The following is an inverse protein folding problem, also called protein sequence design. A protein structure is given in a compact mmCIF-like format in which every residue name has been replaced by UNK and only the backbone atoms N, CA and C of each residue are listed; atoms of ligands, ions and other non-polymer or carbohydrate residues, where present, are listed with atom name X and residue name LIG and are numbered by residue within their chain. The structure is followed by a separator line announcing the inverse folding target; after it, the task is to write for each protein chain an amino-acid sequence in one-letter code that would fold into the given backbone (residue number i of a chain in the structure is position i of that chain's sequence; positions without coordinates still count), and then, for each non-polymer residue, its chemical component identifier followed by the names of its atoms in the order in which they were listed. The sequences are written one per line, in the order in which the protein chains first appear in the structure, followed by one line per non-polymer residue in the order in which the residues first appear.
data_IF_475231426966
#
_entry.id   IF_475231426966
#
_cell.length_a   1.000
_cell.length_b   1.000
_cell.length_c   1.000
_cell.angle_alpha   90.00
_cell.angle_beta   90.00
_cell.angle_gamma   90.00
#
_symmetry.space_group_name_H-M   'P 1'
#
loop_
_entity.id
_entity.type
_entity.pdbx_description
1 polymer ?
#
# COMPACT_ATOMS: atom_id res chain seq x y z
N UNK A 1 -6.69 14.67 -30.06
CA UNK A 1 -6.94 14.29 -28.85
C UNK A 1 -6.04 15.08 -27.39
N UNK A 2 -5.19 15.65 -28.07
CA UNK A 2 -3.54 15.96 -26.79
C UNK A 2 -4.28 17.48 -26.32
N UNK A 3 -4.24 18.49 -27.48
CA UNK A 3 -4.95 19.71 -27.71
C UNK A 3 -6.36 20.08 -26.78
N UNK A 4 -6.85 19.10 -26.86
CA UNK A 4 -8.47 18.76 -25.99
C UNK A 4 -8.22 18.76 -24.58
N UNK A 5 -7.50 17.31 -24.34
CA UNK A 5 -7.20 17.46 -23.01
C UNK A 5 -6.49 18.35 -22.01
N UNK A 6 -5.38 18.93 -22.67
CA UNK A 6 -4.65 19.71 -21.82
C UNK A 6 -5.67 21.19 -21.87
N UNK A 7 -6.37 21.35 -22.38
CA UNK A 7 -7.51 22.68 -22.54
C UNK A 7 -8.52 22.49 -21.95
N UNK A 8 -8.65 21.46 -21.67
CA UNK A 8 -10.01 21.35 -20.00
C UNK A 8 -8.89 20.80 -19.27
N UNK A 9 -7.92 20.38 -18.75
CA UNK A 9 -7.12 20.64 -18.14
C UNK A 9 -6.33 22.24 -17.45
N UNK A 10 -7.17 23.35 -18.31
CA UNK A 10 -6.59 24.15 -17.97
C UNK A 10 -5.25 25.05 -18.22
N UNK A 11 -4.21 23.35 -18.58
CA UNK A 11 -2.98 23.56 -19.04
C UNK A 11 -2.30 22.89 -17.23
N UNK A 12 -3.57 22.83 -16.07
CA UNK A 12 -2.86 22.23 -15.25
C UNK A 12 -2.94 20.58 -15.21
N UNK A 13 -1.43 20.39 -14.97
CA UNK A 13 -1.17 18.98 -14.88
C UNK A 13 0.00 18.58 -13.62
N UNK A 14 -0.38 19.16 -12.95
CA UNK A 14 0.46 19.32 -11.24
C UNK A 14 -0.01 18.56 -10.52
N UNK A 15 -0.97 17.67 -10.77
CA UNK A 15 -1.50 17.13 -9.90
C UNK A 15 -0.39 15.87 -8.96
N UNK A 16 -0.40 15.66 -7.63
CA UNK A 16 0.65 15.09 -6.90
C UNK A 16 0.09 13.38 -7.14
N UNK A 17 1.13 12.89 -7.46
CA UNK A 17 1.34 11.38 -7.75
C UNK A 17 1.43 10.26 -6.49
N UNK A 18 0.64 9.42 -6.07
CA UNK A 18 1.12 8.62 -5.26
C UNK A 18 2.10 8.36 -4.74
N UNK A 19 2.48 8.03 -5.80
CA UNK A 19 4.42 7.34 -5.47
C UNK A 19 5.28 8.51 -4.54
N UNK A 20 5.07 9.38 -5.37
CA UNK A 20 5.80 10.60 -4.66
C UNK A 20 5.49 10.55 -2.71
N UNK A 21 4.52 10.73 -2.90
CA UNK A 21 3.95 10.09 -1.53
C UNK A 21 4.92 9.06 -0.31
N UNK A 22 4.69 7.91 -0.96
CA UNK A 22 4.95 6.63 -1.13
C UNK A 22 6.90 6.63 -0.99
N UNK A 23 7.08 7.54 -1.78
CA UNK A 23 8.92 7.69 -1.71
C UNK A 23 9.32 8.51 -0.36
N UNK A 24 8.48 9.42 -0.39
CA UNK A 24 8.34 10.11 1.52
C UNK A 24 8.19 9.27 2.61
N UNK A 25 7.32 8.92 2.68
CA UNK A 25 7.10 8.01 4.12
C UNK A 25 7.92 6.85 3.61
N UNK A 26 8.73 5.84 2.87
CA UNK A 26 9.24 5.17 2.92
C UNK A 26 10.47 5.48 3.55
N UNK A 27 11.10 6.70 3.01
CA UNK A 27 12.01 7.11 3.60
C UNK A 27 12.22 7.88 4.96
N UNK A 28 10.94 7.89 5.73
CA UNK A 28 10.74 8.67 6.96
C UNK A 28 10.82 7.51 8.02
N UNK A 29 10.05 6.12 7.56
CA UNK A 29 10.00 5.15 8.35
C UNK A 29 11.20 4.17 8.33
N UNK A 30 12.79 4.96 7.16
CA UNK A 30 13.65 3.89 6.96
C UNK A 30 13.01 2.30 6.17
N UNK A 31 12.05 2.15 5.57
CA UNK A 31 11.83 1.38 5.03
C UNK A 31 12.75 0.35 3.86
N UNK A 32 12.55 -0.73 4.14
CA UNK A 32 13.57 -1.76 3.43
C UNK A 32 13.11 -1.43 1.33
N UNK A 33 14.14 -2.01 0.25
CA UNK A 33 13.64 -1.97 -0.33
C UNK A 33 12.78 -3.09 -0.96
N UNK A 34 12.82 -3.83 -0.38
CA UNK A 34 11.13 -4.66 -0.49
C UNK A 34 10.15 -4.14 0.07
N UNK A 35 9.96 -3.73 1.07
CA UNK A 35 8.78 -3.10 2.02
C UNK A 35 8.25 -1.79 0.53
N UNK A 36 9.23 -1.10 -0.06
CA UNK A 36 9.14 -0.26 -0.62
C UNK A 36 8.51 -0.59 -2.14
N UNK A 37 9.17 -1.72 -2.29
CA UNK A 37 9.04 -2.43 -3.71
C UNK A 37 7.12 -2.97 -3.34
N UNK A 38 6.71 -3.23 -2.41
CA UNK A 38 5.33 -3.99 -1.95
C UNK A 38 4.43 -2.74 -1.94
N UNK A 39 4.97 -1.93 -1.51
CA UNK A 39 3.85 -0.20 -1.20
C UNK A 39 3.73 -0.37 -2.73
N UNK A 40 5.06 -0.22 -3.86
CA UNK A 40 4.97 0.39 -5.29
C UNK A 40 4.11 -0.37 -5.83
N UNK A 41 3.87 -2.16 -5.22
CA UNK A 41 3.28 -3.16 -6.03
C UNK A 41 1.40 -3.15 -5.55
N UNK A 42 1.20 -2.22 -4.27
CA UNK A 42 0.13 -2.33 -3.99
C UNK A 42 -0.82 -0.91 -4.49
N UNK A 43 0.14 -0.07 -4.69
CA UNK A 43 -0.27 1.31 -5.38
C UNK A 43 -0.62 1.10 -6.88
N UNK A 44 -0.18 0.27 -7.83
CA UNK A 44 0.03 0.26 -8.84
C UNK A 44 -1.24 -0.68 -9.00
N UNK A 45 -1.84 -1.56 -8.33
CA UNK A 45 -3.08 -2.46 -7.87
C UNK A 45 -4.22 -1.35 -8.13
N UNK A 46 -4.02 -0.56 -7.14
CA UNK A 46 -5.34 0.20 -7.50
C UNK A 46 -5.57 1.18 -7.95
N UNK A 47 -5.08 1.41 -9.23
CA UNK A 47 -5.25 1.99 -10.56
C UNK A 47 -6.09 1.43 -10.99
N UNK A 48 -5.90 -0.04 -10.96
CA UNK A 48 -6.70 -0.98 -11.69
C UNK A 48 -7.98 -0.66 -11.54
N UNK A 49 -8.19 -0.57 -10.65
CA UNK A 49 -9.61 -0.79 -9.40
C UNK A 49 -10.06 1.41 -9.52
N UNK A 50 -11.55 0.95 -10.14
CA UNK A 50 -12.03 2.28 -10.34
C UNK A 50 -12.45 3.12 -9.12
N UNK A 51 -12.78 2.35 -7.74
CA UNK A 51 -13.02 2.30 -6.92
C UNK A 51 -11.93 3.68 -5.83
N UNK A 52 -10.44 2.77 -6.34
CA UNK A 52 -10.04 4.20 -6.02
C UNK A 52 -9.53 5.51 -6.44
N UNK A 53 -10.35 5.39 -7.19
CA UNK A 53 -10.14 6.70 -8.20
C UNK A 53 -10.76 7.78 -7.54
N UNK A 54 -11.17 7.87 -6.67
CA UNK A 54 -11.91 9.31 -5.50
C UNK A 54 -11.02 9.21 -4.72
N UNK A 55 -9.83 8.84 -4.00
CA UNK A 55 -9.37 8.58 -2.85
C UNK A 55 -7.98 9.31 -3.32
N UNK A 56 -7.44 9.93 -2.06
CA UNK A 56 -6.37 10.95 -1.48
C UNK A 56 -5.30 10.03 -2.14
N UNK A 57 -4.37 10.68 -2.94
CA UNK A 57 -2.75 10.05 -3.46
C UNK A 57 -2.20 9.66 -2.09
N UNK A 58 -2.12 11.04 -1.12
CA UNK A 58 -1.25 10.49 0.18
C UNK A 58 -1.65 9.65 0.94
N UNK A 59 -3.33 9.20 1.01
CA UNK A 59 -4.08 8.48 2.20
C UNK A 59 -3.40 7.09 1.88
N UNK A 60 -3.81 6.90 0.05
CA UNK A 60 -3.56 5.52 -0.18
C UNK A 60 -2.25 5.22 -0.07
N UNK A 61 -0.99 6.07 -0.40
CA UNK A 61 0.33 5.87 -0.03
C UNK A 61 0.41 5.90 1.25
N UNK A 62 0.13 6.24 2.35
CA UNK A 62 0.14 5.88 3.77
C UNK A 62 -0.75 4.43 4.10
N UNK A 63 -1.50 3.68 3.84
CA UNK A 63 -2.26 2.72 3.38
C UNK A 63 -1.36 1.77 2.92
N UNK A 64 -0.58 2.10 1.63
CA UNK A 64 0.46 0.83 1.40
C UNK A 64 1.78 1.35 1.93
N UNK A 65 1.93 1.79 2.61
CA UNK A 65 3.16 1.94 3.20
C UNK A 65 3.18 1.06 4.93
N UNK A 66 2.59 1.33 4.99
CA UNK A 66 1.88 0.61 6.43
C UNK A 66 1.41 -0.74 6.21
N UNK A 67 0.63 -1.22 5.53
CA UNK A 67 0.36 -2.80 5.13
C UNK A 67 1.41 -3.27 4.66
N UNK A 68 2.33 -2.51 3.73
CA UNK A 68 3.68 -3.45 2.89
C UNK A 68 4.69 -4.02 4.41
N UNK A 69 4.81 -2.99 5.12
CA UNK A 69 6.04 -3.57 6.23
C UNK A 69 4.63 -4.46 7.36
N UNK A 70 3.53 -4.20 7.53
CA UNK A 70 2.88 -5.28 8.67
C UNK A 70 2.85 -6.32 7.73
N UNK A 71 2.63 -6.93 6.66
CA UNK A 71 2.66 -8.04 5.37
C UNK A 71 4.03 -8.72 6.28
N UNK A 72 5.41 -7.92 5.47
CA UNK A 72 6.26 -8.32 5.45
C UNK A 72 6.91 -8.43 7.12
N UNK A 73 6.21 -8.16 8.09
CA UNK A 73 6.74 -8.00 9.36
C UNK A 73 5.70 -9.61 10.31
N UNK A 74 5.20 -9.80 9.44
CA UNK A 74 3.83 -10.53 9.93
C UNK A 74 4.13 -11.92 10.71
N UNK A 75 4.83 -12.56 9.39
CA UNK A 75 5.55 -13.70 9.47
C UNK A 75 6.51 -13.93 10.86
N UNK A 76 7.37 -12.78 11.49
CA UNK A 76 8.42 -12.58 12.37
C UNK A 76 7.10 -12.45 14.06
N UNK A 77 6.25 -11.98 14.18
CA UNK A 77 5.87 -11.31 14.99
C UNK A 77 5.67 -13.12 15.92
N UNK A 78 5.46 -12.59 17.22
CA UNK A 78 5.50 -13.83 18.19
C UNK A 78 3.84 -13.64 18.37
N UNK A 79 3.90 -14.54 18.79
CA UNK A 79 1.51 -14.68 19.17
C UNK A 79 1.39 -13.98 20.51
N UNK A 80 2.32 -13.61 21.47
CA UNK A 80 2.16 -13.00 22.40
C UNK A 80 2.17 -11.80 22.09
N UNK A 81 2.50 -11.03 21.08
CA UNK A 81 2.47 -9.44 20.93
C UNK A 81 1.43 -8.66 20.91
N UNK A 82 1.47 -7.56 21.66
CA UNK A 82 -0.38 -6.87 21.87
C UNK A 82 -0.40 -6.14 20.29
N UNK A 83 -1.51 -6.05 19.63
CA UNK A 83 -1.51 -5.40 18.84
C UNK A 83 -1.11 -3.82 19.00
N UNK A 84 -1.21 -3.38 19.37
CA UNK A 84 -1.61 -1.92 19.78
C UNK A 84 0.04 -1.93 19.92
N UNK A 85 1.56 -2.32 20.48
CA UNK A 85 2.46 -2.64 20.45
C UNK A 85 3.25 -2.66 19.03
N UNK A 86 2.20 -3.72 18.37
CA UNK A 86 2.93 -3.38 16.83
C UNK A 86 2.30 -2.59 16.38
N UNK A 87 1.40 -1.85 16.36
CA UNK A 87 1.07 -0.76 15.59
C UNK A 87 1.75 0.53 15.79
N UNK A 88 2.34 0.52 17.00
CA UNK A 88 3.34 1.38 17.65
C UNK A 88 4.27 1.68 16.90
N UNK A 89 4.55 0.27 16.59
CA UNK A 89 6.09 -0.29 16.15
C UNK A 89 5.93 -0.40 14.63
N UNK A 90 5.00 -0.26 13.99
CA UNK A 90 4.43 -0.09 12.35
C UNK A 90 4.06 0.94 12.31
N UNK A 91 4.18 2.11 13.00
CA UNK A 91 3.50 3.44 12.36
C UNK A 91 3.63 4.25 13.63
N UNK A 92 4.55 4.42 14.73
CA UNK A 92 4.56 5.53 15.15
C UNK A 92 3.80 6.30 15.74
N UNK A 93 2.07 6.79 16.35
CA UNK A 93 1.52 7.70 15.84
C UNK A 93 1.64 9.48 15.92
N UNK A 94 2.41 9.60 17.22
CA UNK A 94 2.80 10.83 17.02
C UNK A 94 3.66 11.24 15.87
N UNK A 95 4.55 10.59 15.79
CA UNK A 95 5.84 10.58 14.47
C UNK A 95 5.22 10.87 13.12
N UNK A 96 4.48 9.65 12.99
CA UNK A 96 3.67 9.77 11.74
C UNK A 96 2.33 10.14 11.34
N UNK A 97 1.77 10.90 12.34
CA UNK A 97 1.13 12.11 12.51
C UNK A 97 1.76 13.58 11.75
N UNK A 98 2.68 13.77 12.47
CA UNK A 98 3.37 14.86 12.12
C UNK A 98 4.01 15.48 10.42
N UNK A 99 4.28 13.63 9.91
CA UNK A 99 4.68 13.98 8.59
C UNK A 99 3.33 14.02 7.84
N UNK A 100 2.50 13.09 7.77
CA UNK A 100 1.31 12.48 7.00
C UNK A 100 0.32 12.81 7.25
N UNK A 101 -0.08 13.29 8.11
CA UNK A 101 -1.54 13.69 8.85
C UNK A 101 -2.49 12.59 9.27
N UNK A 102 -1.94 11.46 9.06
CA UNK A 102 -2.72 10.66 9.72
C UNK A 102 -2.19 9.24 10.54
N UNK A 103 -3.40 9.24 11.22
CA UNK A 103 -3.12 7.96 12.20
C UNK A 103 -3.72 6.74 12.05
N UNK A 104 -2.69 5.64 12.37
CA UNK A 104 -3.54 3.89 12.47
C UNK A 104 -5.06 4.32 12.10
N UNK A 105 -5.97 4.58 13.02
CA UNK A 105 -6.99 4.64 12.87
C UNK A 105 -7.83 5.05 11.39
N UNK A 106 -7.41 6.25 11.23
CA UNK A 106 -7.72 6.78 10.06
C UNK A 106 -7.35 5.48 8.48
N UNK A 107 -6.42 5.39 8.93
CA UNK A 107 -5.93 4.24 7.44
C UNK A 107 -6.77 3.01 7.16
N UNK A 108 -7.05 2.36 8.10
CA UNK A 108 -7.32 1.31 8.55
C UNK A 108 -8.50 0.80 7.21
N UNK A 109 -9.22 1.97 7.08
CA UNK A 109 -10.39 1.66 6.26
C UNK A 109 -9.63 1.01 4.64
N UNK A 110 -8.68 2.15 4.42
CA UNK A 110 -7.88 2.32 3.04
C UNK A 110 -6.87 0.49 3.46
N UNK A 111 -6.44 0.11 4.31
CA UNK A 111 -6.14 -0.91 4.55
C UNK A 111 -6.39 -2.31 4.02
N UNK A 112 -7.94 -2.25 4.75
CA UNK A 112 -9.00 -3.18 4.76
C UNK A 112 -9.14 -3.10 2.98
N UNK A 113 -9.51 -2.26 2.19
CA UNK A 113 -9.50 -2.00 1.10
C UNK A 113 -8.48 -2.69 0.41
N UNK A 114 -7.08 -2.31 0.31
CA UNK A 114 -5.87 -2.63 -0.42
C UNK A 114 -6.05 -4.03 0.14
N UNK A 115 -6.15 -4.90 1.05
CA UNK A 115 -6.35 -6.30 1.31
C UNK A 115 -7.12 -7.01 0.89
N UNK A 116 -8.23 -6.57 0.56
CA UNK A 116 -9.67 -7.30 -0.43
C UNK A 116 -9.07 -7.00 -2.12
N UNK A 117 -8.57 -6.11 -2.51
CA UNK A 117 -7.80 -6.04 -3.79
C UNK A 117 -7.36 -6.88 -3.76
N UNK A 118 -6.06 -7.22 -3.08
CA UNK A 118 -5.09 -8.11 -2.64
C UNK A 118 -5.37 -9.97 -3.33
N UNK A 119 -6.20 -9.60 -2.19
CA UNK A 119 -6.79 -11.07 -2.08
C UNK A 119 -7.57 -11.63 -3.67
N UNK A 120 -8.29 -10.57 -4.13
CA UNK A 120 -9.38 -10.85 -5.41
C UNK A 120 -8.25 -10.80 -6.80
N UNK A 121 -6.77 -10.62 -6.22
CA UNK A 121 -5.66 -10.93 -7.80
C UNK A 121 -5.66 -12.07 -7.78
N UNK A 122 -6.30 -13.06 -7.32
CA UNK A 122 -6.41 -14.49 -7.65
C UNK A 122 -7.35 -14.84 -8.98
N UNK A 123 -8.38 -14.06 -8.88
CA UNK A 123 -9.60 -14.12 -9.28
C UNK A 123 -9.25 -12.79 -10.55
N UNK A 124 -8.56 -12.25 -10.78
CA UNK A 124 -8.44 -11.02 -11.87
C UNK A 124 -8.17 -11.44 -13.04
N UNK A 125 -8.78 -10.65 -13.78
CA UNK A 125 -8.63 -10.52 -16.08
C UNK A 125 -7.49 -10.33 -16.03
N UNK A 126 -7.43 -8.82 -15.28
CA UNK A 126 -6.18 -7.78 -15.70
C UNK A 126 -4.68 -8.36 -14.62
N UNK A 127 -3.83 -9.43 -15.31
CA UNK A 127 -2.72 -9.19 -14.33
C UNK A 127 -1.31 -8.58 -15.22
N UNK A 128 -1.34 -7.54 -15.44
CA UNK A 128 -0.06 -6.96 -16.14
C UNK A 128 0.64 -6.18 -15.25
N UNK A 129 0.13 -6.14 -14.00
CA UNK A 129 0.64 -5.65 -12.84
C UNK A 129 1.38 -6.26 -11.97
N UNK A 130 0.74 -7.88 -11.47
CA UNK A 130 1.44 -8.77 -11.33
C UNK A 130 2.51 -9.51 -11.96
N UNK A 131 2.43 -9.15 -13.44
CA UNK A 131 3.39 -9.78 -14.70
C UNK A 131 4.34 -8.85 -14.40
N UNK A 132 4.27 -7.51 -14.13
CA UNK A 132 5.31 -6.81 -13.77
C UNK A 132 6.09 -6.88 -12.62
N UNK A 133 5.62 -6.75 -11.17
CA UNK A 133 6.08 -6.97 -10.22
C UNK A 133 6.88 -8.58 -10.34
N UNK A 134 5.98 -9.61 -10.89
CA UNK A 134 6.65 -10.77 -10.86
C UNK A 134 8.50 -10.86 -11.16
N UNK A 135 8.93 -9.81 -12.16
CA UNK A 135 10.03 -9.99 -12.70
C UNK A 135 11.32 -10.14 -11.20
N UNK A 136 12.45 -10.10 -11.93
CA UNK A 136 13.51 -9.96 -10.85
C UNK A 136 14.13 -9.24 -9.93
N UNK A 137 14.41 -8.02 -11.26
CA UNK A 137 14.22 -6.36 -10.94
C UNK A 137 13.68 -5.74 -10.12
N UNK A 138 12.65 -6.96 -9.74
CA UNK A 138 11.35 -6.15 -8.68
C UNK A 138 11.24 -7.17 -7.94
N UNK A 139 12.44 -7.96 -7.16
CA UNK A 139 12.19 -8.73 -6.01
C UNK A 139 11.44 -9.98 -6.33
N UNK A 140 10.72 -10.28 -7.22
CA UNK A 140 9.71 -10.71 -7.55
C UNK A 140 8.43 -10.97 -6.36
N UNK A 141 8.05 -9.51 -6.25
CA UNK A 141 7.59 -8.97 -5.24
C UNK A 141 6.15 -9.98 -5.04
N UNK A 142 5.46 -9.96 -6.25
CA UNK A 142 4.41 -10.54 -6.46
C UNK A 142 4.46 -12.14 -6.45
N UNK A 143 4.66 -12.50 -6.28
CA UNK A 143 5.17 -14.08 -6.00
C UNK A 143 5.77 -14.56 -4.81
N UNK A 144 5.88 -13.51 -3.62
CA UNK A 144 6.04 -13.83 -2.52
C UNK A 144 4.64 -14.20 -1.49
N UNK A 145 5.75 -15.29 -0.78
CA UNK A 145 4.46 -16.26 0.32
C UNK A 145 3.31 -14.71 0.95
N UNK A 146 4.07 -13.89 0.67
CA UNK A 146 3.45 -13.06 2.14
C UNK A 146 2.14 -11.94 0.77
N UNK A 147 1.85 -12.07 -0.33
CA UNK A 147 0.96 -11.62 -1.17
C UNK A 147 0.23 -12.35 -2.17
N UNK A 148 0.21 -13.94 -0.99
CA UNK A 148 -0.85 -15.17 -1.20
C UNK A 148 -2.24 -14.62 -0.33
N UNK A 149 -3.40 -15.04 -1.04
CA UNK A 149 -4.53 -14.50 -0.65
C UNK A 149 -4.72 -14.98 0.99
N UNK A 150 -4.55 -16.18 1.25
CA UNK A 150 -4.70 -17.34 2.32
C UNK A 150 -4.15 -16.20 3.62
N UNK A 151 -2.80 -15.82 3.49
CA UNK A 151 -1.99 -15.04 3.98
C UNK A 151 -2.64 -14.06 4.44
N UNK A 152 -2.72 -13.25 3.48
CA UNK A 152 -3.51 -11.45 3.70
C UNK A 152 -4.20 -11.98 4.37
N UNK A 153 -5.54 -12.58 4.31
CA UNK A 153 -7.33 -13.03 5.19
C UNK A 153 -6.42 -13.29 6.22
N UNK A 154 -5.46 -14.15 6.84
CA UNK A 154 -5.10 -14.05 7.97
C UNK A 154 -4.38 -12.95 9.24
N UNK A 155 -3.89 -12.34 7.65
CA UNK A 155 -2.60 -11.17 8.53
C UNK A 155 -4.14 -10.05 8.90
N UNK A 156 -4.49 -9.59 7.90
CA UNK A 156 -5.79 -9.05 8.33
C UNK A 156 -6.87 -9.09 9.41
N UNK A 157 -7.33 -10.41 9.54
CA UNK A 157 -8.08 -10.87 10.58
C UNK A 157 -7.21 -10.39 12.11
N UNK A 158 -5.98 -10.60 12.34
CA UNK A 158 -5.39 -10.27 13.54
C UNK A 158 -5.01 -8.95 13.53
N UNK A 159 -5.37 -7.99 12.41
CA UNK A 159 -5.01 -6.50 12.65
C UNK A 159 -6.47 -6.30 12.87
N UNK A 160 -7.73 -6.54 12.88
CA UNK A 160 -8.96 -6.35 13.04
C UNK A 160 -9.14 -6.76 14.35
N UNK A 161 -8.40 -7.69 14.89
CA UNK A 161 -8.82 -7.41 16.67
C UNK A 161 -8.67 -6.97 17.63
#
# INVERSE_FOLDING_TARGET
MERRIISTLSFDLGRPLSINYLRRYSKIIQATDIEHTLGKYLLDLTFIDHSFSHILPSYISACASFFSRYLLAYKRIPSLTSISLLIENLWPTKFMFYHTGYTYEQLYQGIEQLGQLLIGQDTAKLKSVQKKFSQSNMFSIAQNSCCKSAYVQIALTHLLK
#
